data_IF_355385782780
#
_entry.id   IF_355385782780
#
_cell.length_a   1.000
_cell.length_b   1.000
_cell.length_c   1.000
_cell.angle_alpha   90.00
_cell.angle_beta   90.00
_cell.angle_gamma   90.00
#
_symmetry.space_group_name_H-M   'P 1'
#
loop_
_entity.id
_entity.type
_entity.pdbx_description
1 polymer ?
#
# COMPACT_ATOMS: atom_id res chain seq x y z
N UNK A 1 -30.55 -21.67 -9.14
CA UNK A 1 -30.95 -20.20 -9.53
C UNK A 1 -31.13 -19.41 -8.35
N UNK A 2 -30.20 -18.70 -8.01
CA UNK A 2 -30.77 -17.38 -6.58
C UNK A 2 -31.64 -16.18 -7.65
N UNK A 3 -32.44 -16.25 -7.69
CA UNK A 3 -33.09 -15.01 -8.47
C UNK A 3 -32.90 -13.62 -7.32
N UNK A 4 -32.87 -12.57 -7.89
CA UNK A 4 -32.60 -11.23 -7.28
C UNK A 4 -33.77 -11.11 -6.57
N UNK A 5 -33.87 -10.80 -5.36
CA UNK A 5 -35.46 -10.34 -4.64
C UNK A 5 -35.05 -8.99 -4.65
N UNK A 6 -36.10 -8.22 -5.14
CA UNK A 6 -36.65 -7.00 -5.29
C UNK A 6 -37.70 -6.48 -4.36
N UNK A 7 -38.04 -5.12 -3.98
CA UNK A 7 -39.14 -4.94 -3.37
C UNK A 7 -40.53 -4.68 -4.41
N UNK A 8 -41.70 -4.04 -3.59
CA UNK A 8 -42.38 -3.63 -4.17
C UNK A 8 -42.32 -2.64 -5.68
N UNK A 9 -41.34 -1.39 -5.29
CA UNK A 9 -40.79 -0.48 -5.42
C UNK A 9 -39.28 -0.93 -6.99
N UNK A 10 -39.26 -2.16 -7.38
CA UNK A 10 -38.41 -2.38 -7.41
C UNK A 10 -36.46 -2.23 -6.99
N UNK A 11 -36.88 -1.92 -6.15
CA UNK A 11 -35.14 -1.56 -5.34
C UNK A 11 -34.99 -3.17 -4.80
N UNK A 12 -33.61 -3.11 -4.99
CA UNK A 12 -33.06 -4.58 -4.67
C UNK A 12 -32.09 -4.20 -3.34
N UNK A 13 -31.66 -5.18 -2.54
CA UNK A 13 -30.96 -5.32 -1.42
C UNK A 13 -29.47 -4.32 -1.52
N UNK A 14 -28.75 -4.76 -3.19
CA UNK A 14 -27.66 -3.99 -3.72
C UNK A 14 -27.75 -2.57 -4.01
N UNK A 15 -29.10 -2.18 -4.41
CA UNK A 15 -29.29 -0.57 -4.79
C UNK A 15 -29.19 0.32 -3.09
N UNK A 16 -30.18 -0.73 -2.41
CA UNK A 16 -29.73 0.31 -1.20
C UNK A 16 -28.11 0.22 -0.06
N UNK A 17 -27.62 -1.23 -0.41
CA UNK A 17 -25.86 -0.64 0.12
C UNK A 17 -25.20 -0.03 -1.04
N UNK A 18 -25.29 0.08 -2.06
CA UNK A 18 -24.84 0.77 -3.19
C UNK A 18 -24.69 2.71 -2.99
N UNK A 19 -26.22 2.83 -2.31
CA UNK A 19 -26.04 4.08 -2.20
C UNK A 19 -26.04 4.38 -1.03
N UNK A 20 -26.33 3.71 -0.03
CA UNK A 20 -26.18 3.67 1.03
C UNK A 20 -24.55 4.13 1.66
N UNK A 21 -23.82 2.90 1.09
CA UNK A 21 -22.05 3.43 1.53
C UNK A 21 -21.93 4.67 0.50
N UNK A 22 -21.76 4.41 -0.57
CA UNK A 22 -21.54 5.50 -2.14
C UNK A 22 -22.13 7.06 -1.11
N UNK A 23 -23.24 7.08 -0.55
CA UNK A 23 -23.70 8.17 0.59
C UNK A 23 -22.53 8.95 1.66
N UNK A 24 -22.71 7.86 2.46
CA UNK A 24 -22.22 7.71 3.17
C UNK A 24 -20.19 8.44 2.98
N UNK A 25 -19.60 7.66 2.03
CA UNK A 25 -18.37 7.69 1.79
C UNK A 25 -17.92 9.28 0.88
N UNK A 26 -19.47 10.15 0.04
CA UNK A 26 -19.95 11.15 0.17
C UNK A 26 -19.74 12.19 0.27
N UNK A 27 -20.47 11.83 1.74
CA UNK A 27 -20.46 13.23 2.85
C UNK A 27 -18.73 13.75 3.06
N UNK A 28 -18.04 12.46 3.58
CA UNK A 28 -16.50 13.02 3.70
C UNK A 28 -15.70 14.14 2.54
N UNK A 29 -16.09 13.24 1.30
CA UNK A 29 -15.12 13.44 0.17
C UNK A 29 -15.21 15.06 -0.42
N UNK A 30 -15.97 15.89 -0.08
CA UNK A 30 -15.54 17.65 0.13
C UNK A 30 -14.64 17.62 0.53
N UNK A 31 -14.60 17.50 2.13
CA UNK A 31 -13.17 17.78 3.28
C UNK A 31 -12.20 16.87 3.28
N UNK A 32 -12.23 15.54 2.27
CA UNK A 32 -11.01 14.94 2.39
C UNK A 32 -10.16 16.08 1.07
N UNK A 33 -11.44 16.29 -0.37
CA UNK A 33 -10.41 17.30 -1.08
C UNK A 33 -9.78 18.40 -0.86
N UNK A 34 -10.94 19.60 0.14
CA UNK A 34 -10.57 20.91 0.86
C UNK A 34 -8.41 19.91 1.43
N UNK A 35 -9.05 19.14 2.32
CA UNK A 35 -7.81 18.58 3.16
C UNK A 35 -6.55 18.36 2.26
N UNK A 36 -6.49 17.96 1.03
CA UNK A 36 -5.78 17.51 -0.43
C UNK A 36 -5.63 19.07 -0.54
N UNK A 37 -6.06 19.94 -0.73
CA UNK A 37 -5.53 21.62 -1.02
C UNK A 37 -4.60 22.36 -0.45
N UNK A 38 -5.34 21.68 0.96
CA UNK A 38 -4.40 22.51 2.29
C UNK A 38 -3.40 21.47 2.69
N UNK A 39 -2.95 20.78 1.52
CA UNK A 39 -1.65 20.05 2.12
C UNK A 39 -0.47 20.93 1.94
N UNK A 40 0.58 21.40 2.66
CA UNK A 40 1.57 22.36 2.51
C UNK A 40 1.83 21.58 1.70
N UNK A 41 3.59 22.19 0.95
CA UNK A 41 4.13 21.58 -0.31
C UNK A 41 5.01 20.02 0.25
N UNK A 42 4.29 19.13 -0.29
CA UNK A 42 5.11 17.86 -0.57
C UNK A 42 6.61 17.57 -0.74
N UNK A 43 7.43 17.30 0.70
CA UNK A 43 9.09 17.65 0.71
C UNK A 43 9.15 16.42 -0.86
N UNK A 44 9.67 17.20 -1.86
CA UNK A 44 10.34 16.71 -2.86
C UNK A 44 11.16 15.56 -2.67
N UNK A 45 10.60 14.02 -2.40
CA UNK A 45 11.42 13.18 -2.01
C UNK A 45 12.14 12.60 -3.29
N UNK A 46 13.53 12.37 -3.50
CA UNK A 46 14.48 11.53 -4.87
C UNK A 46 14.06 10.44 -3.95
N UNK A 47 14.06 9.49 -4.61
CA UNK A 47 13.63 7.90 -4.13
C UNK A 47 14.33 7.15 -5.56
N UNK A 48 16.01 6.40 -5.20
CA UNK A 48 16.34 5.13 -6.29
C UNK A 48 15.18 4.06 -5.98
N UNK A 49 14.47 2.96 -6.68
CA UNK A 49 14.29 1.75 -6.32
C UNK A 49 15.28 0.99 -7.38
N UNK A 50 16.01 0.46 -5.76
CA UNK A 50 16.89 -0.82 -6.64
C UNK A 50 16.18 -1.78 -6.30
N UNK A 51 15.86 -2.85 -7.08
CA UNK A 51 14.73 -3.89 -7.37
C UNK A 51 16.06 -4.92 -7.34
N UNK A 52 16.25 -6.03 -5.71
CA UNK A 52 17.13 -6.99 -5.80
C UNK A 52 15.84 -8.16 -5.86
N UNK A 53 16.18 -8.04 -6.98
CA UNK A 53 15.21 -9.89 -6.92
C UNK A 53 15.98 -11.22 -6.25
N UNK A 54 15.03 -11.70 -4.94
CA UNK A 54 16.11 -12.39 -4.30
C UNK A 54 17.04 -11.99 -3.24
N UNK A 55 16.77 -10.57 -2.98
CA UNK A 55 17.73 -9.43 -1.83
C UNK A 55 19.26 -9.62 -2.27
N UNK A 56 19.84 -8.50 -1.28
CA UNK A 56 21.19 -8.98 -1.26
C UNK A 56 21.79 -10.29 -0.87
N UNK A 57 22.94 -10.32 -0.98
CA UNK A 57 23.50 -11.52 -0.64
C UNK A 57 24.29 -11.56 0.88
N UNK A 58 24.35 -12.65 1.55
CA UNK A 58 24.90 -12.49 2.97
C UNK A 58 26.11 -11.63 3.01
N UNK A 59 26.97 -11.88 1.79
CA UNK A 59 27.92 -10.93 1.72
C UNK A 59 28.41 -9.58 1.70
N UNK A 60 27.13 -9.15 0.56
CA UNK A 60 27.37 -7.81 0.03
C UNK A 60 26.25 -6.56 1.97
N UNK A 61 26.08 -7.67 2.86
CA UNK A 61 25.20 -7.09 4.02
C UNK A 61 26.04 -7.36 5.09
N UNK A 62 26.20 -8.12 5.76
CA UNK A 62 27.07 -8.80 6.50
C UNK A 62 28.08 -9.84 6.96
N UNK A 63 28.91 -10.07 6.89
CA UNK A 63 29.93 -11.38 7.36
C UNK A 63 29.24 -12.27 8.28
N UNK A 64 28.91 -13.42 8.02
CA UNK A 64 28.60 -14.08 9.46
C UNK A 64 29.97 -14.82 10.20
N UNK A 65 30.87 -14.37 9.40
CA UNK A 65 32.05 -15.16 10.05
C UNK A 65 33.60 -14.46 10.47
N UNK A 66 33.26 -13.06 10.40
CA UNK A 66 34.61 -12.50 10.43
C UNK A 66 35.63 -13.18 11.42
N UNK A 67 35.42 -14.19 12.18
CA UNK A 67 36.75 -14.61 12.98
C UNK A 67 37.07 -15.46 12.05
N UNK A 68 36.56 -15.86 10.46
CA UNK A 68 37.43 -17.01 9.80
C UNK A 68 38.99 -16.35 9.71
N UNK A 69 39.70 -17.66 8.61
CA UNK A 69 40.82 -17.20 7.77
C UNK A 69 40.61 -16.51 6.87
N UNK A 70 41.67 -15.54 7.11
CA UNK A 70 41.39 -14.59 5.50
C UNK A 70 41.37 -14.73 4.44
N UNK A 71 41.70 -15.69 4.12
CA UNK A 71 41.60 -16.17 2.42
C UNK A 71 39.84 -16.92 2.62
N UNK A 72 38.92 -16.59 3.66
CA UNK A 72 37.89 -17.45 3.34
C UNK A 72 36.66 -16.10 4.08
N UNK A 73 37.39 -15.13 5.17
CA UNK A 73 36.59 -14.11 5.53
C UNK A 73 36.37 -12.79 4.83
N UNK A 74 35.04 -11.70 4.58
CA UNK A 74 34.70 -10.53 3.78
C UNK A 74 36.31 -9.73 3.92
N UNK A 75 35.91 -8.68 2.93
CA UNK A 75 37.06 -7.44 3.09
C UNK A 75 37.14 -6.97 4.45
N UNK A 76 35.87 -6.54 5.07
CA UNK A 76 35.46 -5.80 6.11
C UNK A 76 35.65 -6.40 7.55
N UNK A 77 35.86 -7.52 7.81
CA UNK A 77 35.62 -8.62 8.71
C UNK A 77 35.67 -9.89 8.89
#
# INVERSE_FOLDING_TARGET
MNGMKFNCSGLGRRDFLQVGLGGLAGLGFTDLLRAQAQGGAKKKLNCILVWLDGGPSHYESFDPKPDSPKEIRGEFG
#
